data_IF_825821280961
#
_entry.id   IF_825821280961
#
_cell.length_a   1.000
_cell.length_b   1.000
_cell.length_c   1.000
_cell.angle_alpha   90.00
_cell.angle_beta   90.00
_cell.angle_gamma   90.00
#
_symmetry.space_group_name_H-M   'P 1'
#
loop_
_entity.id
_entity.type
_entity.pdbx_description
1 polymer ?
#
# COMPACT_ATOMS: atom_id res chain seq x y z
N UNK A 1 -18.29 8.36 -12.63
CA UNK A 1 -17.84 7.51 -11.94
C UNK A 1 -17.14 7.15 -12.91
N UNK A 2 -15.50 7.10 -12.47
CA UNK A 2 -14.75 6.30 -13.45
C UNK A 2 -14.87 4.87 -14.01
N UNK A 3 -15.42 4.30 -15.34
CA UNK A 3 -15.23 3.12 -15.30
C UNK A 3 -14.25 2.85 -15.65
N UNK A 4 -13.46 1.27 -15.17
CA UNK A 4 -12.58 0.77 -15.57
C UNK A 4 -12.24 -0.91 -16.12
N UNK A 5 -11.57 -1.41 -17.20
CA UNK A 5 -11.71 -2.58 -17.75
C UNK A 5 -10.57 -3.48 -17.31
N UNK A 6 -10.29 -4.26 -16.86
CA UNK A 6 -9.33 -4.87 -16.49
C UNK A 6 -8.32 -5.22 -18.00
N UNK A 7 -6.73 -5.05 -17.89
CA UNK A 7 -5.97 -5.51 -18.95
C UNK A 7 -4.73 -6.95 -18.75
N UNK A 8 -5.66 -7.89 -19.18
CA UNK A 8 -5.00 -9.11 -19.10
C UNK A 8 -3.54 -9.31 -19.32
N UNK A 9 -2.52 -9.81 -18.99
CA UNK A 9 -1.32 -10.04 -19.35
C UNK A 9 -0.22 -8.57 -19.11
N UNK A 10 -0.73 -7.83 -18.49
CA UNK A 10 0.38 -6.50 -18.26
C UNK A 10 1.22 -6.98 -17.40
N UNK A 11 2.73 -6.43 -16.91
CA UNK A 11 3.53 -6.74 -16.73
C UNK A 11 4.34 -7.99 -17.11
N UNK A 12 4.92 -7.73 -17.93
CA UNK A 12 5.54 -9.20 -19.08
C UNK A 12 6.96 -9.52 -18.31
N UNK A 13 6.90 -10.34 -17.17
CA UNK A 13 8.46 -10.75 -16.54
C UNK A 13 9.47 -11.66 -17.57
N UNK A 14 10.68 -11.27 -16.84
CA UNK A 14 11.61 -12.02 -17.98
C UNK A 14 11.64 -13.47 -18.09
N UNK A 15 12.16 -14.45 -18.26
CA UNK A 15 11.30 -15.72 -18.76
C UNK A 15 12.25 -16.71 -17.18
N UNK A 16 11.34 -17.36 -16.76
CA UNK A 16 11.95 -18.28 -15.66
C UNK A 16 11.89 -17.19 -14.09
N UNK A 17 11.42 -15.89 -14.36
CA UNK A 17 11.02 -15.02 -13.40
C UNK A 17 9.60 -14.89 -12.61
N UNK A 18 9.16 -14.68 -11.52
CA UNK A 18 7.72 -14.73 -11.15
C UNK A 18 8.06 -13.74 -9.93
N UNK A 19 6.63 -13.61 -9.37
CA UNK A 19 5.89 -12.18 -8.39
C UNK A 19 6.07 -13.27 -7.51
N UNK A 20 6.05 -14.30 -6.95
CA UNK A 20 5.73 -14.90 -5.83
C UNK A 20 4.30 -13.98 -5.38
N UNK A 21 4.39 -13.17 -4.98
CA UNK A 21 3.58 -11.78 -4.23
C UNK A 21 3.95 -10.34 -4.42
N UNK A 22 3.31 -9.69 -5.15
CA UNK A 22 3.63 -8.70 -5.17
C UNK A 22 2.77 -7.43 -4.12
N UNK A 23 3.60 -6.91 -2.95
CA UNK A 23 3.12 -6.76 -1.73
C UNK A 23 2.91 -5.22 -1.82
N UNK A 24 3.40 -4.47 -2.84
CA UNK A 24 3.22 -3.13 -3.34
C UNK A 24 3.16 -2.72 -4.84
N UNK A 25 2.92 -1.22 -5.32
CA UNK A 25 2.71 -1.01 -5.91
C UNK A 25 3.41 1.06 -6.50
N UNK A 26 3.72 1.18 -7.14
CA UNK A 26 4.17 2.93 -7.46
C UNK A 26 4.02 2.97 -8.77
N UNK A 27 4.08 4.58 -9.09
CA UNK A 27 4.11 4.67 -10.30
C UNK A 27 5.25 6.23 -10.31
N UNK A 28 6.15 6.52 -10.90
CA UNK A 28 6.91 7.45 -10.97
C UNK A 28 6.27 8.71 -12.38
N UNK A 29 7.02 9.87 -12.11
CA UNK A 29 6.09 11.01 -12.89
C UNK A 29 6.50 10.44 -14.95
N UNK A 30 7.61 9.79 -14.92
CA UNK A 30 7.15 9.16 -16.28
C UNK A 30 6.59 8.01 -16.30
N UNK A 31 5.45 7.31 -15.62
CA UNK A 31 4.37 6.41 -15.88
C UNK A 31 5.23 4.67 -15.34
N UNK A 32 6.62 5.26 -15.47
CA UNK A 32 7.29 3.65 -14.84
C UNK A 32 6.58 3.36 -13.74
N UNK A 33 6.56 2.03 -13.91
CA UNK A 33 5.32 1.28 -12.27
C UNK A 33 6.60 -0.02 -12.22
N UNK A 34 6.91 0.59 -10.38
CA UNK A 34 7.72 -0.25 -9.72
C UNK A 34 6.87 -1.00 -9.09
N UNK A 35 7.05 -2.43 -9.01
CA UNK A 35 6.46 -3.55 -8.03
C UNK A 35 7.32 -3.69 -6.89
N UNK A 36 6.67 -3.81 -5.55
CA UNK A 36 7.59 -4.26 -4.47
C UNK A 36 7.17 -6.01 -4.48
N UNK A 37 7.94 -6.53 -4.42
CA UNK A 37 7.67 -8.11 -4.56
C UNK A 37 8.50 -8.64 -3.72
N UNK A 38 7.62 -9.81 -2.95
CA UNK A 38 8.55 -11.16 -1.82
C UNK A 38 8.75 -12.09 -2.56
N UNK A 39 9.16 -11.59 -3.78
CA UNK A 39 9.97 -13.29 -4.79
C UNK A 39 11.73 -12.63 -4.73
N UNK A 40 12.61 -13.54 -5.71
CA UNK A 40 14.11 -13.36 -5.69
C UNK A 40 13.92 -11.55 -5.95
N UNK A 41 13.40 -10.99 -6.67
CA UNK A 41 13.63 -9.71 -7.17
C UNK A 41 12.65 -8.38 -7.01
N UNK A 42 13.34 -8.05 -5.75
CA UNK A 42 12.45 -7.20 -4.73
C UNK A 42 12.07 -6.23 -5.23
N UNK A 43 12.47 -5.34 -6.00
CA UNK A 43 12.00 -4.45 -6.84
C UNK A 43 12.11 -4.53 -8.40
N UNK A 44 10.81 -4.42 -9.15
CA UNK A 44 10.79 -5.02 -10.33
C UNK A 44 10.48 -3.77 -11.50
N UNK A 45 10.84 -2.77 -12.09
CA UNK A 45 10.17 -2.03 -12.82
C UNK A 45 9.67 -2.47 -13.95
N UNK A 46 8.75 -1.64 -14.40
CA UNK A 46 8.02 -1.44 -15.97
C UNK A 46 7.77 -0.40 -16.75
N UNK A 47 8.22 -0.10 -17.78
CA UNK A 47 7.36 0.75 -18.80
C UNK A 47 5.82 0.59 -18.21
N UNK A 48 4.86 1.95 -18.59
CA UNK A 48 2.90 1.83 -18.81
C UNK A 48 2.89 1.03 -19.72
N UNK A 49 3.35 0.20 -20.66
CA UNK A 49 2.78 -0.70 -21.55
C UNK A 49 2.85 -2.39 -20.98
N UNK A 50 4.37 -2.35 -19.85
CA UNK A 50 4.01 -3.41 -19.12
C UNK A 50 5.76 -4.23 -19.48
N UNK A 51 6.15 -3.54 -20.34
CA UNK A 51 7.81 -4.10 -20.77
C UNK A 51 8.70 -3.81 -19.35
N UNK A 52 9.32 -5.11 -18.92
CA UNK A 52 10.18 -4.96 -18.50
C UNK A 52 11.58 -4.45 -18.29
N UNK A 53 11.79 -3.20 -17.73
CA UNK A 53 12.86 -2.06 -17.89
C UNK A 53 14.16 -2.46 -17.08
N UNK A 54 14.11 -2.89 -15.77
CA UNK A 54 14.75 -3.40 -14.74
C UNK A 54 14.44 -4.09 -13.08
N UNK A 55 15.34 -4.17 -12.81
CA UNK A 55 15.44 -4.46 -11.21
C UNK A 55 16.65 -4.48 -10.29
N UNK A 56 16.36 -4.31 -9.32
CA UNK A 56 17.04 -4.15 -8.24
C UNK A 56 16.77 -4.85 -6.70
N UNK A 57 17.43 -4.96 -5.46
CA UNK A 57 17.12 -4.59 -4.27
C UNK A 57 17.61 -6.18 -3.75
N UNK A 58 17.99 -7.06 -4.66
CA UNK A 58 18.90 -8.61 -4.57
C UNK A 58 19.27 -8.47 -2.58
N UNK A 59 19.21 -9.07 -1.74
CA UNK A 59 19.87 -9.63 -0.92
C UNK A 59 19.72 -8.21 0.09
N UNK A 60 19.03 -6.78 -0.22
CA UNK A 60 18.76 -5.71 0.47
C UNK A 60 17.42 -5.40 1.34
N UNK A 61 16.20 -6.46 1.16
CA UNK A 61 15.23 -6.56 1.48
C UNK A 61 14.90 -7.78 1.95
N UNK A 62 13.95 -7.55 3.31
CA UNK A 62 13.92 -8.68 4.27
C UNK A 62 12.62 -9.29 3.94
N UNK A 63 11.33 -8.48 4.20
CA UNK A 63 10.31 -8.34 3.62
C UNK A 63 9.89 -7.10 2.91
N UNK A 64 9.02 -7.33 1.71
CA UNK A 64 8.87 -6.18 1.19
C UNK A 64 7.42 -5.96 1.35
N UNK A 65 6.83 -4.61 2.27
CA UNK A 65 5.59 -4.45 2.51
C UNK A 65 5.21 -3.00 1.38
N UNK A 66 5.57 -1.81 1.85
CA UNK A 66 4.99 -0.70 1.00
C UNK A 66 6.15 0.10 0.05
N UNK A 67 5.22 0.47 -0.76
CA UNK A 67 6.48 1.32 -1.65
C UNK A 67 6.01 2.81 -2.04
N UNK A 68 6.86 3.93 -1.94
CA UNK A 68 6.26 5.03 -2.81
C UNK A 68 7.49 5.94 -3.22
N UNK A 69 7.04 6.49 -4.53
CA UNK A 69 7.92 7.62 -4.77
C UNK A 69 7.63 8.84 -4.53
N UNK A 70 8.91 9.30 -4.27
CA UNK A 70 8.79 10.83 -3.92
C UNK A 70 9.14 11.58 -4.87
N UNK A 71 8.74 12.73 -4.60
CA UNK A 71 8.65 14.18 -5.70
C UNK A 71 9.90 13.94 -6.60
N UNK A 72 10.58 14.03 -6.02
CA UNK A 72 12.31 14.10 -7.19
C UNK A 72 12.75 12.47 -7.47
N UNK A 73 11.65 11.50 -7.90
CA UNK A 73 11.51 10.31 -8.22
C UNK A 73 12.45 9.22 -7.18
N UNK A 74 12.74 9.41 -6.52
CA UNK A 74 13.28 8.72 -5.46
C UNK A 74 12.43 7.70 -4.67
N UNK A 75 12.96 6.20 -4.38
CA UNK A 75 12.15 5.10 -4.25
C UNK A 75 11.94 5.08 -2.68
N UNK A 76 11.01 4.92 -2.14
CA UNK A 76 11.08 4.68 -0.55
C UNK A 76 10.54 3.10 -0.73
N UNK A 77 11.14 2.13 0.18
CA UNK A 77 10.78 1.07 0.57
C UNK A 77 10.70 0.86 2.12
N UNK A 78 9.02 0.52 2.39
CA UNK A 78 9.16 -0.01 3.53
C UNK A 78 9.05 -1.86 3.84
N UNK A 79 10.33 -2.22 4.65
CA UNK A 79 10.76 -3.48 4.79
C UNK A 79 9.80 -3.79 6.30
N UNK A 80 8.95 -4.57 6.51
CA UNK A 80 8.35 -5.38 7.74
C UNK A 80 9.35 -6.15 7.82
N UNK A 81 10.27 -6.59 7.36
CA UNK A 81 10.65 -7.72 8.01
C UNK A 81 12.40 -7.54 8.62
N UNK A 82 12.72 -6.18 8.41
CA UNK A 82 13.92 -5.80 8.73
C UNK A 82 13.19 -4.37 9.98
N UNK A 83 12.15 -4.13 10.02
CA UNK A 83 11.69 -3.07 10.69
C UNK A 83 12.37 -1.74 10.06
N UNK A 84 12.84 -1.14 8.93
CA UNK A 84 13.44 -0.75 7.85
C UNK A 84 12.00 -0.03 7.69
N UNK A 85 12.61 2.08 7.24
CA UNK A 85 11.56 2.42 5.96
C UNK A 85 13.53 2.67 5.28
N UNK A 86 13.74 2.73 3.61
CA UNK A 86 14.94 2.97 2.99
C UNK A 86 14.46 3.62 1.88
N UNK A 87 15.26 4.78 1.76
CA UNK A 87 15.25 5.52 0.29
C UNK A 87 16.13 5.49 -0.53
N UNK A 88 16.03 5.12 -1.54
CA UNK A 88 16.78 4.74 -2.64
C UNK A 88 16.58 5.60 -3.96
N UNK A 89 17.54 5.49 -4.72
CA UNK A 89 17.29 6.34 -5.81
C UNK A 89 16.19 5.39 -7.27
N UNK A 90 16.21 5.89 -8.62
CA UNK A 90 15.22 5.06 -9.17
C UNK A 90 16.12 3.37 -9.56
N UNK A 91 17.28 4.02 -9.33
CA UNK A 91 18.40 2.77 -10.44
C UNK A 91 18.64 1.90 -9.26
N UNK A 92 18.12 2.03 -7.69
CA UNK A 92 18.46 1.05 -6.57
C UNK A 92 19.56 0.94 -5.99
N UNK A 93 20.11 2.66 -6.20
CA UNK A 93 21.39 2.80 -4.71
C UNK A 93 20.78 3.33 -3.84
N UNK A 94 21.09 2.85 -2.62
CA UNK A 94 21.19 3.39 -0.96
C UNK A 94 20.96 4.67 -0.83
N UNK A 95 20.11 5.72 -0.83
CA UNK A 95 20.74 7.03 0.36
C UNK A 95 20.26 7.43 1.65
N UNK A 96 19.39 6.87 2.18
CA UNK A 96 19.15 6.60 3.49
C UNK A 96 18.39 4.98 4.39
N UNK A 97 18.50 5.17 5.25
CA UNK A 97 17.73 4.05 6.37
C UNK A 97 17.68 4.81 7.71
N UNK A 98 16.27 4.97 7.56
CA UNK A 98 15.92 4.92 8.99
C UNK A 98 14.79 3.37 9.76
N UNK A 99 15.52 3.59 11.21
CA UNK A 99 15.59 2.20 11.57
C UNK A 99 16.74 1.08 11.44
N UNK A 100 16.72 0.28 12.60
CA UNK A 100 18.03 -0.55 13.34
C UNK A 100 17.59 -1.49 12.36
N UNK A 101 18.16 -2.35 11.36
CA UNK A 101 17.57 -3.54 10.66
C UNK A 101 17.91 -4.79 11.18
N UNK A 102 16.53 -5.50 11.67
CA UNK A 102 16.60 -6.48 12.12
C UNK A 102 16.51 -6.69 13.56
N UNK A 103 16.46 -5.12 14.04
CA UNK A 103 16.63 -4.66 15.99
C UNK A 103 14.37 -4.11 15.93
N UNK A 104 13.86 -4.87 16.06
CA UNK A 104 12.40 -4.30 16.49
C UNK A 104 12.52 -3.52 18.01
N UNK A 105 11.78 -2.39 18.01
CA UNK A 105 11.66 -1.52 19.06
C UNK A 105 10.78 -2.80 19.80
N UNK A 106 10.31 -2.36 21.12
CA UNK A 106 9.26 -3.60 21.76
C UNK A 106 7.90 -3.48 21.76
N UNK A 107 7.09 -4.35 21.55
CA UNK A 107 6.07 -4.51 21.08
C UNK A 107 5.53 -3.28 21.45
N UNK A 108 4.53 -2.73 21.05
CA UNK A 108 3.64 -1.76 21.52
C UNK A 108 4.24 -0.38 22.48
N UNK A 109 5.27 -0.70 21.92
CA UNK A 109 6.46 0.38 23.00
C UNK A 109 6.68 1.70 22.23
N UNK A 110 5.76 2.35 21.27
CA UNK A 110 5.55 3.95 20.92
C UNK A 110 7.34 3.86 20.27
N UNK A 111 7.56 3.21 20.50
CA UNK A 111 9.27 3.60 19.95
C UNK A 111 9.36 2.98 18.19
N UNK A 112 9.77 3.73 17.41
CA UNK A 112 10.14 3.16 16.34
C UNK A 112 11.21 2.60 15.85
N UNK A 113 11.37 0.77 15.14
CA UNK A 113 9.99 0.56 14.55
C UNK A 113 9.72 -0.75 14.96
N UNK A 114 8.48 -1.23 15.09
CA UNK A 114 8.35 -2.79 15.18
C UNK A 114 7.13 -3.37 13.71
N UNK A 115 7.69 -4.04 13.15
CA UNK A 115 7.20 -4.07 11.57
C UNK A 115 6.35 -2.91 10.70
N UNK A 116 6.70 -1.67 10.13
CA UNK A 116 6.69 -0.63 9.59
C UNK A 116 5.97 -0.76 8.61
N UNK A 117 4.54 -0.45 7.89
CA UNK A 117 3.69 -0.97 7.07
C UNK A 117 4.22 0.09 5.83
N UNK A 118 3.79 1.45 5.98
CA UNK A 118 3.76 2.15 4.75
C UNK A 118 4.82 3.80 4.99
N UNK A 119 4.95 4.29 4.09
CA UNK A 119 5.21 5.70 4.45
C UNK A 119 4.72 6.81 3.23
N UNK A 120 4.28 7.83 3.70
CA UNK A 120 3.80 9.07 2.75
C UNK A 120 4.43 10.23 2.79
N UNK A 121 4.46 10.81 2.16
CA UNK A 121 5.27 12.11 2.09
C UNK A 121 4.01 13.48 2.26
N UNK A 122 4.86 14.12 2.85
CA UNK A 122 3.91 15.38 2.74
C UNK A 122 4.26 16.50 1.52
N UNK A 123 3.21 17.00 0.98
CA UNK A 123 3.70 17.68 -0.51
C UNK A 123 4.05 18.49 0.20
N UNK A 124 3.68 19.18 1.31
CA UNK A 124 4.00 21.10 1.56
C UNK A 124 5.38 21.13 2.29
N UNK A 125 5.74 19.92 2.61
CA UNK A 125 7.37 20.47 4.02
C UNK A 125 8.04 19.10 3.28
N UNK A 126 8.07 17.82 2.48
CA UNK A 126 8.64 16.64 2.41
C UNK A 126 8.55 16.26 3.80
N UNK A 127 8.19 15.98 4.60
CA UNK A 127 7.61 15.49 6.06
C UNK A 127 7.65 13.98 5.72
N UNK A 128 8.07 13.13 6.40
CA UNK A 128 7.58 11.28 6.45
C UNK A 128 6.61 11.44 7.30
N UNK A 129 5.63 10.44 6.97
CA UNK A 129 4.46 9.78 7.64
C UNK A 129 4.80 8.23 7.52
N UNK A 130 5.29 7.76 8.99
CA UNK A 130 5.21 6.32 8.70
C UNK A 130 4.40 5.18 9.65
N UNK A 131 3.44 4.43 8.70
CA UNK A 131 2.48 3.92 10.06
C UNK A 131 3.46 2.42 10.47
N UNK A 132 3.36 1.97 11.39
CA UNK A 132 3.53 1.83 12.11
C UNK A 132 2.77 0.50 13.29
N UNK A 133 1.91 -0.35 12.04
CA UNK A 133 1.34 -1.06 12.53
C UNK A 133 1.45 -2.93 13.21
N UNK A 134 1.85 -3.42 12.76
CA UNK A 134 2.25 -4.67 12.87
C UNK A 134 2.55 -4.66 14.58
N UNK A 135 3.25 -4.35 14.70
CA UNK A 135 3.68 -4.53 16.23
C UNK A 135 3.25 -3.24 17.34
N UNK A 136 3.34 -1.89 16.78
CA UNK A 136 3.60 -0.65 17.19
C UNK A 136 1.88 -0.24 17.48
N UNK A 137 0.79 0.10 16.57
CA UNK A 137 -0.38 0.94 16.24
C UNK A 137 -0.22 2.36 16.41
N UNK A 138 1.38 2.54 15.51
CA UNK A 138 1.16 4.02 15.53
C UNK A 138 1.92 4.64 14.20
N UNK A 139 1.57 5.92 14.24
CA UNK A 139 2.27 6.80 13.06
C UNK A 139 3.14 7.55 13.53
N UNK A 140 4.46 7.71 13.19
CA UNK A 140 5.34 7.91 13.33
C UNK A 140 5.74 9.69 12.40
N UNK A 141 6.10 10.49 12.77
CA UNK A 141 6.60 12.01 11.55
C UNK A 141 7.93 12.00 11.83
N UNK A 142 8.72 11.75 10.64
CA UNK A 142 9.68 12.07 10.38
C UNK A 142 10.38 13.33 9.97
N UNK A 143 11.27 14.67 9.89
CA UNK A 143 11.60 15.25 8.36
C UNK A 143 12.48 14.78 7.50
N UNK A 144 12.69 15.11 6.36
CA UNK A 144 13.32 14.85 5.40
C UNK A 144 14.81 14.27 5.22
N UNK A 145 15.25 14.24 6.37
CA UNK A 145 16.66 13.99 6.18
C UNK A 145 16.34 12.93 7.34
N UNK A 146 15.66 12.16 8.04
CA UNK A 146 15.01 11.25 8.64
C UNK A 146 15.05 11.36 10.25
N UNK A 147 15.39 12.76 10.51
CA UNK A 147 14.97 12.71 12.26
C UNK A 147 13.77 12.38 12.38
N UNK A 148 13.33 11.96 13.70
CA UNK A 148 12.59 11.46 14.39
C UNK A 148 12.06 12.53 14.88
N UNK A 149 10.69 13.50 14.45
CA UNK A 149 9.83 14.28 15.23
C UNK A 149 9.50 14.29 16.17
N UNK A 150 7.76 13.62 16.17
CA UNK A 150 7.06 12.97 17.25
C UNK A 150 6.18 11.50 16.58
N UNK A 151 5.59 11.41 17.06
CA UNK A 151 4.33 9.92 17.44
C UNK A 151 3.26 9.98 17.70
N UNK A 152 2.05 9.56 16.79
CA UNK A 152 1.00 9.96 17.43
C UNK A 152 0.06 8.11 17.45
N UNK A 153 -1.20 8.10 18.13
CA UNK A 153 -1.70 7.16 18.29
C UNK A 153 -1.24 5.92 19.50
N UNK A 154 -2.43 5.05 19.40
CA UNK A 154 -2.46 4.26 20.28
C UNK A 154 -3.06 2.66 20.14
N UNK A 155 -2.88 1.44 21.18
CA UNK A 155 -3.73 0.39 20.33
C UNK A 155 -5.09 1.11 20.77
N UNK A 156 -6.24 0.52 20.04
CA UNK A 156 -7.51 1.15 20.22
C UNK A 156 -8.38 1.20 19.24
N UNK A 157 -9.63 1.74 19.93
CA UNK A 157 -10.75 1.75 18.95
C UNK A 157 -11.34 3.61 18.78
N UNK A 158 -11.17 4.21 19.92
CA UNK A 158 -11.50 5.79 19.74
C UNK A 158 -10.70 6.32 18.73
N UNK A 159 -11.29 7.22 18.81
CA UNK A 159 -10.79 8.29 17.09
C UNK A 159 -9.21 8.91 17.52
N UNK A 160 -8.14 8.63 17.05
CA UNK A 160 -6.71 8.20 17.04
C UNK A 160 -6.24 7.32 17.62
N UNK A 161 -6.66 6.45 17.92
CA UNK A 161 -6.64 5.11 18.45
C UNK A 161 -6.34 3.94 17.12
N UNK A 162 -5.34 3.01 17.04
CA UNK A 162 -5.31 2.18 15.80
C UNK A 162 -5.59 0.68 16.24
N UNK A 163 -5.89 0.39 15.64
CA UNK A 163 -6.04 -1.49 15.15
C UNK A 163 -5.31 -1.82 13.90
N UNK A 164 -3.98 -1.78 13.92
CA UNK A 164 -3.02 -2.29 13.06
C UNK A 164 -3.35 -1.32 11.48
N UNK A 165 -2.89 0.03 12.00
CA UNK A 165 -2.65 1.42 11.23
C UNK A 165 -1.57 0.64 9.51
N UNK A 166 -2.45 0.85 8.71
CA UNK A 166 -1.76 -0.02 7.56
C UNK A 166 -1.42 1.19 6.85
N UNK A 167 -1.80 1.11 5.45
CA UNK A 167 -1.39 2.20 4.39
C UNK A 167 -1.47 3.35 5.33
N UNK A 168 -1.14 4.31 4.85
CA UNK A 168 -0.88 5.97 4.93
C UNK A 168 -0.69 6.43 4.02
N UNK A 169 -1.28 7.87 3.59
CA UNK A 169 -1.75 8.26 2.44
C UNK A 169 -1.47 9.89 2.93
N UNK A 170 -1.43 11.07 1.85
CA UNK A 170 -1.21 12.46 1.89
C UNK A 170 -2.04 13.45 0.90
N UNK A 171 -2.56 14.21 1.29
CA UNK A 171 -3.42 14.91 0.03
C UNK A 171 -2.60 16.25 -0.40
N UNK A 172 -3.19 17.05 -1.18
CA UNK A 172 -2.40 18.32 -1.20
C UNK A 172 -2.66 19.43 -0.54
N UNK A 173 -3.75 19.02 0.44
CA UNK A 173 -3.72 20.31 1.51
C UNK A 173 -2.60 19.97 2.92
N UNK A 174 -2.09 18.53 2.86
CA UNK A 174 -0.86 18.09 3.68
C UNK A 174 -2.13 17.15 4.84
N UNK A 175 -3.32 16.95 4.13
CA UNK A 175 -4.02 15.85 5.46
C UNK A 175 -3.45 14.66 5.30
N UNK A 176 -2.93 13.93 6.53
CA UNK A 176 -2.61 12.41 6.80
C UNK A 176 -4.21 11.66 7.06
N UNK A 177 -4.25 10.54 5.71
CA UNK A 177 -4.91 9.60 5.53
C UNK A 177 -4.56 8.41 6.20
N UNK A 178 -5.12 7.82 7.07
CA UNK A 178 -4.36 6.17 7.62
C UNK A 178 -5.58 5.13 7.60
N UNK A 179 -5.40 4.10 6.89
CA UNK A 179 -5.99 2.67 6.58
C UNK A 179 -5.53 2.22 7.84
N UNK A 180 -6.99 2.35 8.76
CA UNK A 180 -7.00 1.27 9.95
C UNK A 180 -7.81 0.41 10.44
N UNK A 181 -7.18 -0.70 9.80
CA UNK A 181 -7.39 -1.89 8.76
C UNK A 181 -8.12 -2.69 9.56
N UNK A 182 -7.80 -3.06 10.69
CA UNK A 182 -8.70 -3.91 11.89
C UNK A 182 -9.89 -3.23 12.56
N UNK A 183 -9.70 -1.89 12.68
CA UNK A 183 -10.82 -1.33 12.68
C UNK A 183 -12.19 -0.36 11.76
N UNK A 184 -11.53 -0.96 10.81
CA UNK A 184 -12.68 -1.28 9.43
C UNK A 184 -12.90 0.64 9.61
N UNK A 185 -11.95 1.53 9.00
CA UNK A 185 -12.06 2.32 8.72
C UNK A 185 -10.68 3.32 8.39
N UNK A 186 -11.13 4.17 7.26
CA UNK A 186 -10.07 5.29 7.30
C UNK A 186 -9.76 6.44 8.16
N UNK A 187 -8.77 6.65 8.95
CA UNK A 187 -8.85 8.04 9.58
C UNK A 187 -8.26 9.22 8.79
N UNK A 188 -8.69 10.31 9.35
CA UNK A 188 -7.86 11.46 8.27
C UNK A 188 -7.08 12.47 9.79
N UNK A 189 -5.91 12.96 9.38
CA UNK A 189 -5.33 13.99 10.89
C UNK A 189 -4.69 15.35 10.08
N UNK A 190 -4.56 16.28 10.76
CA UNK A 190 -3.43 17.31 10.16
C UNK A 190 -2.49 16.82 10.22
N UNK A 191 -1.69 17.37 9.51
CA UNK A 191 0.33 17.03 9.83
C UNK A 191 0.51 16.82 11.19
N UNK A 192 -0.16 17.97 12.02
CA UNK A 192 0.71 17.52 13.96
C UNK A 192 -0.22 16.48 14.81
N UNK A 193 -0.50 15.44 13.50
CA UNK A 193 -1.58 14.05 14.37
C UNK A 193 -2.61 14.34 14.70
N UNK A 194 -3.54 15.59 14.84
CA UNK A 194 -4.63 15.37 15.75
C UNK A 194 -5.51 14.61 14.44
N UNK A 195 -6.70 14.42 15.09
CA UNK A 195 -7.95 13.54 14.52
C UNK A 195 -8.42 14.45 14.03
N UNK A 196 -9.08 14.26 12.82
CA UNK A 196 -10.21 15.46 11.98
C UNK A 196 -11.29 14.67 11.88
N UNK A 197 -11.23 13.54 11.05
CA UNK A 197 -12.60 13.20 10.76
C UNK A 197 -12.06 11.02 10.44
N UNK A 198 -13.52 10.11 10.16
CA UNK A 198 -13.21 9.23 9.91
C UNK A 198 -14.06 8.59 8.72
N UNK A 199 -13.51 7.77 7.96
CA UNK A 199 -14.84 6.90 6.58
C UNK A 199 -14.87 5.44 7.71
N UNK A 200 -16.00 5.17 6.96
CA UNK A 200 -16.15 3.72 7.86
C UNK A 200 -17.06 2.73 6.73
N UNK A 201 -16.86 3.34 5.79
CA UNK A 201 -18.08 2.58 4.48
C UNK A 201 -16.68 1.88 3.96
N UNK A 202 -15.68 1.35 4.88
CA UNK A 202 -14.77 0.57 4.00
C UNK A 202 -14.43 -1.00 4.84
N UNK A 203 -13.82 -2.36 4.49
CA UNK A 203 -13.75 -3.59 4.75
C UNK A 203 -12.69 -3.82 4.96
N UNK A 204 -11.40 -3.47 6.14
CA UNK A 204 -10.22 -3.92 6.51
C UNK A 204 -9.26 -3.45 5.31
N UNK A 205 -9.52 -1.83 5.02
CA UNK A 205 -8.80 -1.46 4.29
C UNK A 205 -7.57 -1.48 4.64
N UNK A 206 -6.78 -1.93 3.34
CA UNK A 206 -5.10 -1.80 3.26
C UNK A 206 -4.30 -1.11 2.07
N UNK A 207 -4.46 -1.23 1.23
CA UNK A 207 -4.05 -0.38 0.32
C UNK A 207 -4.84 1.16 0.18
N UNK A 208 -4.32 1.97 0.29
CA UNK A 208 -4.59 3.58 0.64
C UNK A 208 -3.76 4.45 -0.97
N UNK A 209 -4.58 5.51 -1.53
CA UNK A 209 -4.59 6.26 -3.14
C UNK A 209 -5.18 7.41 -2.48
N UNK A 210 -4.51 8.58 -2.88
CA UNK A 210 -5.28 9.80 -2.72
C UNK A 210 -4.88 10.45 -4.11
N UNK A 211 -6.19 10.13 -4.90
CA UNK A 211 -6.02 10.66 -5.96
C UNK A 211 -6.46 12.19 -6.06
N UNK A 212 -5.42 13.02 -6.73
CA UNK A 212 -5.30 14.37 -6.81
C UNK A 212 -5.59 15.23 -7.64
N UNK A 213 -6.47 14.37 -9.02
CA UNK A 213 -6.31 14.78 -10.19
C UNK A 213 -7.88 15.40 -9.85
N UNK A 214 -8.41 16.65 -10.87
CA UNK A 214 -9.91 17.13 -10.61
C UNK A 214 -11.16 16.05 -10.02
N UNK A 215 -11.52 16.99 -9.13
CA UNK A 215 -12.26 16.88 -7.90
C UNK A 215 -12.14 15.43 -7.09
N UNK A 216 -10.58 15.32 -7.17
CA UNK A 216 -10.35 13.98 -5.93
C UNK A 216 -11.00 13.03 -5.51
N UNK A 217 -10.05 11.71 -5.11
CA UNK A 217 -10.83 10.49 -4.96
C UNK A 217 -9.84 9.71 -4.47
N UNK A 218 -10.69 8.64 -3.28
CA UNK A 218 -9.64 8.01 -2.19
C UNK A 218 -9.64 6.76 -3.59
N UNK A 219 -9.08 6.04 -3.37
CA UNK A 219 -9.04 4.73 -3.90
C UNK A 219 -9.11 3.61 -2.37
N UNK A 220 -9.63 2.79 -1.97
CA UNK A 220 -9.07 1.54 -0.50
C UNK A 220 -9.22 0.30 -1.42
N UNK A 221 -7.72 -0.27 -1.06
CA UNK A 221 -8.02 -1.59 -1.34
C UNK A 221 -8.16 -2.64 0.11
N UNK A 222 -9.53 -2.82 -0.20
CA UNK A 222 -10.09 -3.64 0.84
C UNK A 222 -9.26 -5.27 0.67
N UNK A 223 -9.23 -5.74 2.10
CA UNK A 223 -8.70 -7.10 2.21
C UNK A 223 -9.87 -8.29 2.31
N UNK A 224 -10.07 -9.26 1.90
CA UNK A 224 -11.09 -9.94 2.22
C UNK A 224 -10.75 -10.25 3.93
N UNK A 225 -12.24 -10.79 4.16
CA UNK A 225 -11.97 -11.56 5.85
C UNK A 225 -11.37 -12.64 5.82
N UNK A 226 -10.56 -12.90 7.15
CA UNK A 226 -9.52 -14.24 7.10
C UNK A 226 -10.66 -15.19 8.47
N UNK A 227 -11.95 -14.26 9.01
CA UNK A 227 -12.79 -15.69 9.25
C UNK A 227 -13.54 -16.50 8.19
N UNK A 228 -13.22 -17.73 8.54
CA UNK A 228 -13.59 -19.06 7.82
C UNK A 228 -15.33 -18.71 7.39
N UNK A 229 -16.15 -18.42 8.63
CA UNK A 229 -17.60 -18.35 8.45
C UNK A 229 -17.91 -17.13 7.57
N UNK A 230 -17.11 -15.93 7.24
CA UNK A 230 -17.47 -15.01 6.70
C UNK A 230 -16.62 -15.03 5.06
N UNK A 231 -15.98 -16.27 4.64
CA UNK A 231 -15.55 -16.19 2.90
C UNK A 231 -16.22 -16.15 2.26
N UNK A 232 -17.70 -16.89 2.40
CA UNK A 232 -18.62 -17.01 1.20
C UNK A 232 -19.64 -15.79 1.26
N UNK A 233 -19.55 -14.69 2.63
CA UNK A 233 -20.43 -13.48 2.59
C UNK A 233 -20.02 -12.55 1.56
N UNK A 234 -21.13 -12.41 0.37
CA UNK A 234 -21.05 -11.74 -0.31
C UNK A 234 -20.28 -9.49 0.26
N UNK A 235 -19.87 -8.98 -0.31
CA UNK A 235 -19.75 -7.78 -0.71
C UNK A 235 -18.48 -7.28 1.07
N UNK A 236 -17.85 -8.25 1.62
CA UNK A 236 -17.08 -8.33 2.91
C UNK A 236 -15.41 -8.21 1.82
N UNK A 237 -14.93 -7.57 1.08
CA UNK A 237 -13.46 -7.54 0.33
C UNK A 237 -13.57 -8.02 -0.30
N UNK A 238 -12.02 -7.60 -1.29
CA UNK A 238 -11.29 -8.47 -2.27
C UNK A 238 -11.75 -6.94 -3.18
N UNK A 239 -11.88 -6.25 -2.66
CA UNK A 239 -12.11 -5.47 -3.93
C UNK A 239 -11.47 -3.49 -3.95
N UNK A 240 -11.60 -3.14 -4.78
CA UNK A 240 -11.16 -1.84 -4.44
C UNK A 240 -12.11 -0.83 -4.30
N UNK A 241 -12.36 -0.03 -3.52
CA UNK A 241 -13.76 0.97 -3.20
C UNK A 241 -13.03 2.42 -3.96
N UNK A 242 -13.83 3.14 -4.42
CA UNK A 242 -13.49 4.32 -4.49
C UNK A 242 -14.38 5.16 -4.02
N UNK A 243 -13.95 6.42 -3.31
CA UNK A 243 -14.72 7.58 -2.31
C UNK A 243 -14.33 8.74 -2.29
N UNK A 244 -15.50 10.03 -2.62
CA UNK A 244 -14.88 11.31 -2.73
C UNK A 244 -14.16 11.47 -1.41
N UNK A 245 -13.56 12.62 -1.19
CA UNK A 245 -12.64 13.25 -0.14
C UNK A 245 -13.46 13.34 0.71
N UNK A 246 -14.81 13.05 0.80
CA UNK A 246 -15.47 13.32 1.94
C UNK A 246 -16.23 11.96 2.43
N UNK A 247 -15.97 11.01 1.86
CA UNK A 247 -15.99 9.71 2.08
C UNK A 247 -17.34 9.04 1.56
N UNK A 248 -18.07 9.51 0.54
CA UNK A 248 -19.01 9.10 -0.38
C UNK A 248 -18.70 8.20 -1.28
N UNK A 249 -19.60 7.31 -1.47
CA UNK A 249 -18.97 6.09 -1.78
C UNK A 249 -19.64 6.32 -3.74
N UNK A 250 -18.57 6.41 -4.25
CA UNK A 250 -18.39 6.39 -5.85
C UNK A 250 -18.80 5.60 -6.86
N UNK A 251 -17.95 4.00 -6.17
CA UNK A 251 -18.16 3.25 -6.92
C UNK A 251 -17.03 2.34 -6.57
N UNK A 252 -16.62 0.88 -6.87
CA UNK A 252 -16.35 -0.34 -6.17
C UNK A 252 -15.19 -0.83 -8.04
N UNK A 253 -14.43 -1.44 -7.66
CA UNK A 253 -14.00 -2.41 -9.06
C UNK A 253 -13.80 -3.67 -8.07
N UNK A 254 -13.82 -4.70 -8.86
CA UNK A 254 -13.65 -5.87 -8.25
C UNK A 254 -15.41 -6.75 -8.28
N UNK A 255 -15.47 -7.80 -7.65
CA UNK A 255 -16.74 -8.87 -7.35
C UNK A 255 -17.64 -8.58 -5.83
N UNK A 256 -18.78 -8.97 -6.26
CA UNK A 256 -19.40 -9.13 -5.22
C UNK A 256 -18.55 -10.35 -3.83
N UNK A 257 -17.81 -11.43 -4.99
CA UNK A 257 -16.92 -12.31 -4.00
C UNK A 257 -15.35 -12.00 -4.46
N UNK A 258 -14.43 -12.41 -3.26
CA UNK A 258 -13.19 -12.58 -3.75
C UNK A 258 -13.10 -13.53 -4.96
N UNK A 259 -12.16 -13.27 -5.31
CA UNK A 259 -11.68 -14.47 -6.82
C UNK A 259 -10.63 -14.32 -7.43
N UNK A 260 -10.02 -15.27 -8.61
CA UNK A 260 -9.08 -15.09 -9.06
C UNK A 260 -9.20 -14.53 -10.75
N UNK A 261 -10.41 -14.74 -10.92
CA UNK A 261 -10.80 -13.77 -12.34
C UNK A 261 -10.29 -12.75 -12.31
N UNK A 262 -9.63 -12.32 -14.08
CA UNK A 262 -9.39 -11.05 -14.06
C UNK A 262 -10.46 -10.19 -13.93
N UNK A 263 -9.96 -8.82 -12.98
CA UNK A 263 -10.76 -8.07 -12.59
C UNK A 263 -11.53 -8.46 -11.18
N UNK A 264 -11.51 -9.79 -10.64
CA UNK A 264 -11.40 -9.97 -9.25
C UNK A 264 -10.27 -10.00 -7.76
N UNK A 265 -10.58 -9.85 -7.25
CA UNK A 265 -9.32 -9.63 -6.16
C UNK A 265 -9.28 -10.86 -5.07
N UNK A 266 -8.52 -11.16 -4.61
CA UNK A 266 -8.03 -12.52 -3.42
C UNK A 266 -8.06 -11.23 -2.22
N UNK A 267 -7.05 -10.12 -2.38
CA UNK A 267 -6.29 -9.69 -0.94
C UNK A 267 -5.88 -8.17 -1.69
N UNK A 268 -6.51 -7.06 -1.83
CA UNK A 268 -5.63 -5.41 -2.70
C UNK A 268 -4.90 -5.40 -1.52
N UNK A 269 -3.84 -4.55 -1.55
CA UNK A 269 -2.81 -4.78 -0.75
C UNK A 269 -2.16 -3.05 -0.91
N UNK A 270 -1.80 -2.70 -2.25
CA UNK A 270 -1.24 -1.59 -2.46
C UNK A 270 -2.13 -0.88 -4.20
N UNK A 271 -2.57 0.12 -3.91
CA UNK A 271 -3.24 0.68 -5.39
C UNK A 271 -2.47 2.03 -5.47
N UNK A 272 -2.06 2.19 -6.52
CA UNK A 272 -2.00 3.21 -7.59
C UNK A 272 -2.41 3.71 -8.77
N UNK A 273 -2.46 4.55 -9.48
CA UNK A 273 -3.00 5.28 -10.72
C UNK A 273 -1.80 5.84 -11.25
N UNK A 274 -1.59 5.83 -12.85
CA UNK A 274 -0.73 6.54 -13.38
C UNK A 274 -1.06 8.13 -14.12
N UNK A 275 -0.88 8.90 -14.84
CA UNK A 275 -1.09 9.90 -15.30
C UNK A 275 -2.18 9.88 -16.28
N UNK A 276 -2.91 8.92 -16.53
CA UNK A 276 -3.52 8.64 -17.49
C UNK A 276 -5.32 8.42 -16.87
N UNK A 277 -4.32 7.79 -15.34
CA UNK A 277 -6.04 7.42 -14.49
C UNK A 277 -5.85 5.84 -14.71
N UNK A 278 -4.69 4.74 -14.78
CA UNK A 278 -5.12 3.42 -15.31
C UNK A 278 -4.36 3.28 -14.05
N UNK A 279 -5.20 2.05 -13.20
CA UNK A 279 -5.11 1.76 -12.01
C UNK A 279 -4.43 0.30 -12.00
N UNK A 280 -3.26 0.62 -10.81
CA UNK A 280 -2.49 -0.61 -10.67
C UNK A 280 -2.85 -1.17 -9.62
N UNK A 281 -3.02 -2.64 -9.00
CA UNK A 281 -3.43 -2.99 -7.72
C UNK A 281 -2.46 -3.56 -7.38
N UNK A 282 -1.58 -3.96 -6.74
CA UNK A 282 -0.88 -5.43 -5.69
C UNK A 282 -1.82 -6.14 -4.85
N UNK A 283 -1.88 -7.32 -4.97
CA UNK A 283 -2.50 -8.73 -3.79
C UNK A 283 -1.41 -9.38 -3.22
N UNK A 284 -1.52 -9.17 -1.65
CA UNK A 284 -0.82 -10.05 -0.83
C UNK A 284 -1.64 -11.85 -1.09
N UNK A 285 -2.28 -11.86 -2.41
CA UNK A 285 -2.50 -13.14 -2.81
C UNK A 285 -2.22 -14.61 -2.11
N UNK A 286 -0.75 -14.91 -2.35
CA UNK A 286 -0.42 -16.04 -1.59
C UNK A 286 -0.75 -15.76 -0.49
N UNK A 287 -0.35 -15.01 0.41
CA UNK A 287 0.37 -14.76 1.88
C UNK A 287 -1.30 -14.87 2.70
N UNK A 288 -2.67 -14.74 1.64
CA UNK A 288 -4.12 -14.73 2.49
C UNK A 288 -4.88 -16.04 1.92
N UNK A 289 -4.19 -16.64 0.30
CA UNK A 289 -4.92 -17.68 0.05
C UNK A 289 -4.06 -18.59 -0.45
N UNK A 290 -2.97 -18.53 -1.08
CA UNK A 290 -1.81 -19.43 -2.14
C UNK A 290 -1.25 -20.54 -1.15
N UNK A 291 -0.54 -19.65 -0.04
CA UNK A 291 -0.12 -20.88 0.75
C UNK A 291 -0.94 -21.77 1.62
N UNK A 292 -1.92 -21.99 2.12
CA UNK A 292 -3.12 -22.20 2.55
C UNK A 292 -3.64 -23.38 1.65
N UNK A 293 -3.23 -23.25 0.60
CA UNK A 293 -3.69 -24.74 -0.62
C UNK A 293 -2.65 -25.36 -0.44
N UNK A 294 -3.26 -26.77 -0.84
CA UNK A 294 -2.69 -28.21 -0.96
C UNK A 294 -2.57 -28.41 -1.96
N UNK A 295 -1.47 -28.92 -3.01
CA UNK A 295 -0.07 -27.91 -2.52
C UNK A 295 0.30 -26.37 -2.62
N UNK A 296 0.57 -26.17 -1.79
CA UNK A 296 0.53 -24.51 -2.16
C UNK A 296 1.06 -24.27 -3.20
N UNK A 297 0.28 -23.10 -3.90
CA UNK A 297 0.43 -22.46 -5.07
C UNK A 297 0.51 -20.83 -4.81
N UNK A 298 1.52 -20.50 -6.08
CA UNK A 298 1.50 -18.74 -6.57
C UNK A 298 -0.13 -18.51 -7.02
N UNK A 299 -0.47 -17.15 -6.75
CA UNK A 299 -2.02 -16.51 -7.21
C UNK A 299 -1.80 -15.45 -7.68
N UNK A 300 -2.02 -15.17 -9.05
CA UNK A 300 -1.65 -13.81 -9.63
C UNK A 300 -2.07 -12.71 -8.36
N UNK A 301 -1.23 -11.46 -8.36
CA UNK A 301 -0.49 -10.74 -7.26
C UNK A 301 -0.65 -9.29 -8.36
N UNK A 302 -0.90 -9.52 -9.30
CA UNK A 302 -1.22 -7.52 -9.60
C UNK A 302 -1.39 -7.81 -11.20
N UNK A 303 -2.71 -6.40 -11.23
CA UNK A 303 -3.70 -6.00 -11.99
C UNK A 303 -3.45 -4.93 -12.43
N UNK A 304 -3.15 -4.22 -13.57
CA UNK A 304 -3.68 -3.17 -14.22
C UNK A 304 -5.33 -2.87 -14.82
N UNK A 305 -5.51 -1.98 -14.80
CA UNK A 305 -7.32 -1.36 -15.24
C UNK A 305 -7.04 0.06 -16.02
N UNK A 306 -7.38 -0.35 -17.22
CA UNK A 306 -7.72 0.69 -17.89
C UNK A 306 -8.83 2.10 -17.33
N UNK A 307 -8.51 3.14 -17.30
CA UNK A 307 -9.78 4.35 -17.10
C UNK A 307 -10.66 4.20 -18.39
N UNK A 308 -11.82 4.08 -18.09
CA UNK A 308 -12.82 4.40 -19.50
C UNK A 308 -13.11 5.72 -19.30
N UNK A 309 -13.38 6.33 -20.68
CA UNK A 309 -13.60 7.86 -20.53
C UNK A 309 -15.07 7.97 -20.59
#
# INVERSE_FOLDING_TARGET
>A
MPAFRVLEGWGKLPEGWRYVEAAGVAVDSSDHVYVFNRGEHPVIVFDREGNFLRSWGEGLVGRAHGITIGPDGEVWLTDDGNHTIRKFTPEGKLLLTIGDPDKPAPLQSGKPFNRPTHVALSPLTGDLFISDGYGNSRVHKYDPKGRHLFSWGEPGTDPGCFNLPHNIATDAEGLVYVADRENHRVQVFDAEGRYLAQINNVHRPCGLLIDRREGGAIYVGELGTDLAVNQSVPNLGGRVSILSLKGDLLGRIGDRFRGEKPGQFVAPHGVVNDSRGDLYVAEVSYTLKGRHENPPREIRSLQKFIRMN
#
